data_IF_624324341776
#
_entry.id   IF_624324341776
#
_cell.length_a   1.000
_cell.length_b   1.000
_cell.length_c   1.000
_cell.angle_alpha   90.00
_cell.angle_beta   90.00
_cell.angle_gamma   90.00
#
_symmetry.space_group_name_H-M   'P 1'
#
loop_
_entity.id
_entity.type
_entity.pdbx_description
1 polymer ?
#
# COMPACT_ATOMS: atom_id res chain seq x y z
N UNK A 1 -15.24 5.80 -28.26
CA UNK A 1 -14.38 7.20 -28.49
C UNK A 1 -13.58 7.88 -26.93
N UNK A 2 -12.28 6.96 -26.78
CA UNK A 2 -12.31 7.23 -25.03
C UNK A 2 -11.57 8.30 -25.16
N UNK A 3 -12.40 9.38 -24.33
CA UNK A 3 -11.88 10.75 -24.11
C UNK A 3 -10.59 10.81 -22.74
N UNK A 4 -9.24 10.84 -22.92
CA UNK A 4 -8.18 11.37 -22.31
C UNK A 4 -9.10 12.82 -21.20
N UNK A 5 -9.30 12.30 -19.92
CA UNK A 5 -9.87 12.93 -18.60
C UNK A 5 -8.32 13.64 -18.14
N UNK A 6 -8.83 14.87 -18.20
CA UNK A 6 -7.59 15.59 -17.51
C UNK A 6 -6.56 15.22 -16.15
N UNK A 7 -5.54 14.43 -15.91
CA UNK A 7 -5.54 14.59 -14.67
C UNK A 7 -4.65 15.93 -14.28
N UNK A 8 -5.32 16.53 -13.13
CA UNK A 8 -5.56 17.91 -12.40
C UNK A 8 -4.05 17.88 -11.88
N UNK A 9 -3.56 18.55 -12.84
CA UNK A 9 -2.18 19.28 -12.19
C UNK A 9 -2.29 20.54 -11.73
N UNK A 10 -2.40 20.44 -10.14
CA UNK A 10 -2.25 21.42 -8.87
C UNK A 10 -1.43 21.30 -8.23
N UNK A 11 -0.25 22.10 -7.86
CA UNK A 11 0.62 22.95 -8.14
C UNK A 11 1.52 23.14 -7.45
N UNK A 12 2.63 23.56 -7.72
CA UNK A 12 3.38 24.76 -8.00
C UNK A 12 3.72 25.67 -7.07
N UNK A 13 5.03 26.22 -6.68
CA UNK A 13 5.55 27.03 -6.09
C UNK A 13 7.09 26.57 -4.73
N UNK A 14 7.92 26.75 -5.01
CA UNK A 14 8.92 28.15 -4.66
C UNK A 14 10.66 28.02 -5.03
N UNK A 15 11.26 28.36 -6.02
CA UNK A 15 12.49 28.30 -6.49
C UNK A 15 12.50 29.58 -7.73
N UNK A 16 11.87 30.77 -7.74
CA UNK A 16 12.54 31.79 -8.84
C UNK A 16 12.50 33.19 -7.83
N UNK A 17 13.40 33.27 -7.17
CA UNK A 17 14.42 34.56 -7.27
C UNK A 17 14.97 33.78 -6.22
N UNK A 18 16.43 33.89 -6.13
CA UNK A 18 18.17 34.25 -5.89
C UNK A 18 18.87 33.80 -6.54
N UNK A 19 19.41 34.31 -7.73
CA UNK A 19 20.71 33.63 -7.93
C UNK A 19 21.86 33.49 -6.56
N UNK A 20 21.92 32.31 -6.17
CA UNK A 20 22.88 31.77 -5.47
C UNK A 20 23.38 30.49 -5.46
N UNK A 21 24.50 30.10 -5.80
CA UNK A 21 24.86 28.48 -6.02
C UNK A 21 25.18 27.68 -5.01
N UNK A 22 24.20 26.28 -4.68
CA UNK A 22 24.24 25.50 -4.17
C UNK A 22 23.38 24.64 -4.67
N UNK A 23 23.72 23.47 -5.47
CA UNK A 23 22.69 22.10 -5.67
C UNK A 23 23.36 21.61 -4.36
N UNK A 24 22.32 21.19 -3.42
CA UNK A 24 22.31 20.08 -2.81
C UNK A 24 22.59 18.89 -2.99
N UNK A 25 23.21 18.23 -2.51
CA UNK A 25 23.78 16.39 -2.59
C UNK A 25 22.13 15.91 -3.03
N UNK A 26 21.61 15.83 -4.03
CA UNK A 26 20.19 14.59 -3.83
C UNK A 26 20.93 13.51 -4.26
N UNK A 27 20.39 12.29 -3.46
CA UNK A 27 20.75 11.39 -4.13
C UNK A 27 20.31 11.30 -5.51
N UNK A 28 21.45 10.32 -6.09
CA UNK A 28 21.47 10.46 -7.58
C UNK A 28 19.38 9.72 -8.32
N UNK A 29 18.79 10.59 -8.62
CA UNK A 29 17.66 10.40 -9.19
C UNK A 29 18.18 9.59 -10.36
N UNK A 30 17.12 8.13 -10.86
CA UNK A 30 17.92 7.38 -11.43
C UNK A 30 17.97 8.65 -13.45
N UNK A 31 18.88 7.87 -13.98
CA UNK A 31 18.82 8.49 -15.32
C UNK A 31 18.32 7.88 -15.98
N UNK A 32 17.72 9.40 -16.64
CA UNK A 32 16.76 9.65 -17.79
C UNK A 32 16.58 8.46 -19.16
N UNK A 33 17.48 8.09 -19.35
CA UNK A 33 18.01 7.22 -20.64
C UNK A 33 17.55 5.94 -20.21
N UNK A 34 16.59 6.17 -21.74
CA UNK A 34 15.32 4.86 -21.81
C UNK A 34 14.41 5.32 -20.83
N UNK A 35 13.74 6.29 -19.79
CA UNK A 35 12.97 6.33 -19.47
C UNK A 35 11.88 7.44 -19.94
N UNK A 36 10.30 7.01 -20.24
CA UNK A 36 9.73 7.57 -20.86
C UNK A 36 7.94 8.58 -19.72
N UNK A 37 7.57 9.48 -20.33
CA UNK A 37 6.67 10.05 -19.27
C UNK A 37 5.62 9.25 -18.34
N UNK A 38 5.67 9.12 -17.23
CA UNK A 38 4.80 8.07 -16.67
C UNK A 38 5.30 7.04 -15.84
N UNK A 39 4.92 6.06 -15.28
CA UNK A 39 5.27 5.33 -14.25
C UNK A 39 6.63 4.71 -15.15
N UNK A 40 7.66 4.57 -14.33
CA UNK A 40 8.85 3.79 -14.53
C UNK A 40 9.18 2.56 -13.49
N UNK A 41 9.47 1.61 -13.83
CA UNK A 41 9.95 0.84 -13.19
C UNK A 41 11.98 0.39 -12.92
N UNK A 42 12.22 0.72 -12.00
CA UNK A 42 13.95 0.67 -12.29
C UNK A 42 14.79 0.12 -10.98
N UNK A 43 15.10 -0.59 -11.30
CA UNK A 43 15.75 -2.05 -10.31
C UNK A 43 14.98 -2.47 -8.74
N UNK A 44 13.67 -2.50 -9.65
CA UNK A 44 12.40 -3.05 -8.59
C UNK A 44 11.90 -1.76 -7.60
N UNK A 45 11.88 -0.46 -7.99
CA UNK A 45 11.68 0.36 -7.67
C UNK A 45 10.63 1.24 -8.53
N UNK A 46 9.50 1.88 -7.86
CA UNK A 46 8.80 2.70 -8.90
C UNK A 46 9.00 4.43 -8.67
N UNK A 47 9.04 4.89 -9.86
CA UNK A 47 9.09 6.37 -10.41
C UNK A 47 8.20 6.88 -11.22
N UNK A 48 7.61 7.94 -11.01
CA UNK A 48 7.01 8.74 -12.13
C UNK A 48 7.67 9.77 -13.08
N UNK A 49 7.75 9.91 -14.28
CA UNK A 49 8.00 10.53 -14.96
C UNK A 49 7.39 12.00 -15.49
N UNK A 50 7.46 13.03 -14.95
CA UNK A 50 6.44 14.13 -15.37
C UNK A 50 6.49 14.58 -16.43
N UNK A 51 5.49 14.61 -17.58
CA UNK A 51 5.67 15.09 -18.94
C UNK A 51 6.71 15.79 -19.87
N UNK A 52 7.38 16.96 -18.46
CA UNK A 52 8.27 17.84 -18.70
C UNK A 52 10.46 17.24 -18.50
N UNK A 53 9.98 16.02 -18.35
CA UNK A 53 11.26 15.13 -18.04
C UNK A 53 11.97 15.39 -16.81
N UNK A 54 11.33 15.41 -16.05
CA UNK A 54 11.23 15.54 -14.25
C UNK A 54 10.81 14.54 -13.26
N UNK A 55 11.27 13.63 -12.74
CA UNK A 55 11.16 13.20 -12.25
C UNK A 55 10.29 13.36 -10.58
N UNK A 56 9.25 12.85 -10.20
CA UNK A 56 8.25 13.19 -9.22
C UNK A 56 9.20 12.85 -8.10
N UNK A 57 9.24 13.77 -7.05
CA UNK A 57 9.53 13.87 -5.40
C UNK A 57 8.75 14.51 -4.79
N UNK A 58 7.52 14.45 -4.98
CA UNK A 58 6.98 15.33 -3.88
C UNK A 58 5.28 13.78 -4.30
N UNK A 59 4.58 14.66 -4.82
CA UNK A 59 2.82 14.01 -4.87
C UNK A 59 2.16 13.98 -6.42
N UNK A 60 1.47 12.98 -6.71
CA UNK A 60 0.86 13.13 -8.25
C UNK A 60 -0.46 12.52 -7.32
N UNK A 61 -1.41 12.95 -8.51
CA UNK A 61 -3.35 12.98 -7.79
C UNK A 61 -3.80 12.62 -9.26
N UNK A 62 -4.36 11.67 -9.27
CA UNK A 62 -5.67 11.52 -9.93
C UNK A 62 -7.21 11.71 -9.44
N UNK A 63 -7.62 11.25 -10.46
CA UNK A 63 -9.25 11.14 -9.31
C UNK A 63 -9.80 10.52 -8.71
N UNK A 64 -8.99 9.17 -8.09
CA UNK A 64 -9.18 8.13 -6.94
C UNK A 64 -7.83 7.56 -6.19
N UNK A 65 -6.66 8.10 -6.98
CA UNK A 65 -5.35 7.65 -5.97
C UNK A 65 -4.51 8.69 -5.90
N UNK A 66 -3.88 9.13 -4.87
CA UNK A 66 -2.91 9.93 -4.34
C UNK A 66 -1.87 9.17 -4.36
N UNK A 67 -0.16 9.51 -4.61
CA UNK A 67 0.92 8.65 -4.86
C UNK A 67 1.41 10.04 -4.13
N UNK A 68 2.34 9.19 -3.44
CA UNK A 68 3.70 10.12 -2.64
C UNK A 68 4.87 9.84 -2.79
N UNK A 69 6.02 10.33 -3.18
CA UNK A 69 7.47 9.81 -3.47
C UNK A 69 8.18 10.70 -2.10
N UNK A 70 9.12 9.99 -2.19
CA UNK A 70 10.55 9.63 -1.45
C UNK A 70 11.32 10.76 -2.07
N UNK A 71 12.51 11.59 -1.00
CA UNK A 71 12.90 12.75 -1.88
C UNK A 71 14.28 12.07 -3.01
N UNK A 72 14.78 10.41 -2.93
CA UNK A 72 15.37 10.22 -3.77
C UNK A 72 14.41 10.15 -5.41
N UNK A 73 12.67 10.26 -5.26
CA UNK A 73 11.96 10.25 -6.30
C UNK A 73 11.09 8.41 -6.34
N UNK A 74 11.65 7.69 -5.33
CA UNK A 74 10.79 6.74 -5.37
C UNK A 74 9.60 6.79 -4.86
N UNK A 75 8.48 6.29 -5.21
CA UNK A 75 7.30 5.78 -4.52
C UNK A 75 7.50 5.28 -3.52
N UNK A 76 6.81 6.01 -2.71
CA UNK A 76 6.86 5.45 -1.13
C UNK A 76 5.29 4.98 -0.66
N UNK A 77 4.78 5.81 -0.85
CA UNK A 77 2.94 4.61 -0.75
C UNK A 77 1.68 5.69 -1.82
N UNK A 78 1.18 4.87 -1.77
CA UNK A 78 -0.39 5.11 -2.60
C UNK A 78 -1.47 5.38 -1.78
N UNK A 79 -2.43 6.26 -1.82
CA UNK A 79 -3.52 5.94 -0.91
C UNK A 79 -4.32 6.77 -1.84
N UNK A 80 -5.75 6.56 -1.60
CA UNK A 80 -7.47 6.76 -1.79
C UNK A 80 -7.55 8.14 -1.89
N UNK A 81 -8.08 8.99 -2.70
CA UNK A 81 -8.03 10.67 -2.61
C UNK A 81 -9.27 10.36 -1.66
N UNK A 82 -8.62 11.51 -0.72
CA UNK A 82 -9.35 11.67 0.49
C UNK A 82 -11.25 12.29 0.37
N UNK A 83 -12.10 11.50 0.73
CA UNK A 83 -13.71 12.41 0.64
C UNK A 83 -14.42 11.97 -0.83
N UNK A 84 -14.17 10.21 -0.76
CA UNK A 84 -14.58 9.36 -2.37
C UNK A 84 -14.97 8.45 -1.50
N UNK A 85 -15.39 8.15 -0.58
CA UNK A 85 -16.45 6.93 0.69
C UNK A 85 -15.45 5.93 0.73
N UNK A 86 -14.32 5.93 0.94
CA UNK A 86 -13.67 4.68 0.99
C UNK A 86 -13.92 3.62 -0.18
N UNK A 87 -13.17 2.32 0.27
CA UNK A 87 -13.49 1.08 -0.51
C UNK A 87 -12.13 1.05 -1.74
N UNK A 88 -12.60 0.13 -2.50
CA UNK A 88 -11.41 0.02 -3.71
C UNK A 88 -11.00 1.29 -4.41
N UNK A 89 -9.56 1.09 -4.79
CA UNK A 89 -9.26 1.82 -5.53
C UNK A 89 -8.03 1.56 -6.52
N UNK A 90 -7.26 1.70 -7.83
CA UNK A 90 -7.00 1.01 -8.54
C UNK A 90 -5.36 2.14 -8.11
N UNK A 91 -4.20 0.82 -8.32
CA UNK A 91 -2.75 1.39 -7.61
C UNK A 91 -2.34 1.04 -9.05
N UNK A 92 -1.24 2.05 -9.66
CA UNK A 92 -0.69 1.53 -11.03
C UNK A 92 0.51 0.47 -10.77
N UNK A 93 0.96 0.61 -9.45
CA UNK A 93 2.06 -0.17 -9.66
C UNK A 93 1.60 -1.85 -8.89
N UNK A 94 0.94 -2.47 -8.25
CA UNK A 94 0.28 -3.67 -8.13
C UNK A 94 0.26 -4.51 -9.14
N UNK A 95 0.23 -6.08 -9.50
CA UNK A 95 0.46 -6.87 -10.34
C UNK A 95 -1.55 -6.63 -10.52
N UNK A 96 -1.92 -7.46 -11.34
CA UNK A 96 -3.67 -7.65 -11.39
C UNK A 96 -4.34 -9.00 -10.20
N UNK A 97 -3.30 -9.81 -9.69
CA UNK A 97 -3.29 -10.45 -8.36
C UNK A 97 -3.56 -9.61 -6.89
N UNK A 98 -2.50 -8.84 -7.24
CA UNK A 98 -2.29 -7.87 -5.82
C UNK A 98 -3.74 -6.96 -5.77
N UNK A 99 -4.27 -6.69 -6.99
CA UNK A 99 -4.84 -5.65 -7.26
C UNK A 99 -6.29 -5.93 -6.66
N UNK A 100 -6.82 -7.87 -6.96
CA UNK A 100 -7.91 -8.49 -6.81
C UNK A 100 -8.12 -8.24 -4.89
N UNK A 101 -6.71 -8.73 -4.66
CA UNK A 101 -6.90 -9.17 -3.15
C UNK A 101 -6.95 -7.98 -2.10
N UNK A 102 -6.52 -6.62 -3.00
CA UNK A 102 -6.29 -5.63 -2.54
C UNK A 102 -7.65 -4.63 -2.57
N UNK A 103 -8.30 -4.80 -3.62
CA UNK A 103 -9.77 -4.30 -3.99
C UNK A 103 -10.87 -4.52 -2.37
N UNK A 104 -10.55 -5.94 -2.73
CA UNK A 104 -12.01 -6.71 -1.98
C UNK A 104 -11.14 -6.56 -0.53
N UNK A 105 -9.88 -6.37 0.05
CA UNK A 105 -9.37 -6.08 1.48
C UNK A 105 -10.37 -4.15 1.45
N UNK A 106 -9.97 -3.63 0.96
CA UNK A 106 -10.52 -2.48 0.97
C UNK A 106 -11.65 -1.98 0.78
N UNK A 107 -12.69 -2.71 0.41
CA UNK A 107 -14.41 -2.60 0.47
C UNK A 107 -14.55 -3.02 1.68
N UNK A 108 -14.17 -4.54 2.22
CA UNK A 108 -14.51 -4.59 3.72
C UNK A 108 -14.05 -3.89 4.70
N UNK A 109 -13.06 -3.34 4.40
CA UNK A 109 -12.01 -2.29 5.52
C UNK A 109 -13.47 -0.91 5.32
N UNK A 110 -13.53 -0.41 4.10
CA UNK A 110 -14.62 0.54 4.33
C UNK A 110 -15.89 0.39 5.33
N UNK A 111 -16.76 -1.30 4.81
CA UNK A 111 -17.82 -1.14 5.26
C UNK A 111 -17.68 -1.51 7.08
N UNK A 112 -16.65 -1.81 7.64
CA UNK A 112 -16.06 -2.26 9.01
C UNK A 112 -15.85 -0.45 9.60
N UNK A 113 -15.27 0.27 8.49
CA UNK A 113 -15.14 1.79 9.23
C UNK A 113 -16.48 2.08 9.57
N UNK A 114 -17.14 2.78 8.59
CA UNK A 114 -18.50 2.93 8.60
C UNK A 114 -19.15 2.23 9.18
N UNK A 115 -19.46 1.07 9.62
CA UNK A 115 -20.24 0.38 10.46
C UNK A 115 -19.80 0.58 12.41
N UNK A 116 -18.31 1.01 12.52
CA UNK A 116 -17.72 1.11 13.80
C UNK A 116 -17.80 2.90 13.94
N UNK A 117 -18.04 3.77 12.81
CA UNK A 117 -18.11 5.28 12.61
C UNK A 117 -19.33 5.40 11.96
N UNK A 118 -20.57 5.53 12.28
CA UNK A 118 -21.75 5.37 11.03
C UNK A 118 -21.89 7.16 10.89
N UNK A 119 -21.87 7.74 12.32
CA UNK A 119 -21.86 9.82 12.46
C UNK A 119 -21.08 9.86 10.81
N UNK A 120 -19.97 9.47 10.92
CA UNK A 120 -18.17 10.09 10.04
C UNK A 120 -19.05 10.77 8.73
N UNK A 121 -19.74 10.05 8.06
CA UNK A 121 -20.81 10.54 6.85
C UNK A 121 -21.71 12.40 6.90
N UNK A 122 -22.39 11.99 8.28
CA UNK A 122 -23.11 13.10 8.85
C UNK A 122 -22.10 14.22 8.94
N UNK A 123 -21.08 14.05 9.65
CA UNK A 123 -20.46 14.99 10.40
C UNK A 123 -19.59 15.83 9.19
N UNK A 124 -18.94 14.84 8.08
CA UNK A 124 -18.67 15.71 6.79
C UNK A 124 -19.61 16.84 6.40
N UNK A 125 -20.97 16.45 5.85
CA UNK A 125 -22.32 17.18 5.71
C UNK A 125 -22.45 18.54 5.79
N UNK A 126 -22.35 18.35 7.88
CA UNK A 126 -22.38 19.44 8.96
C UNK A 126 -20.62 20.39 8.37
N UNK A 127 -19.78 19.85 8.29
CA UNK A 127 -18.55 21.00 8.05
C UNK A 127 -17.53 20.57 8.96
N UNK A 128 -17.79 19.68 10.00
CA UNK A 128 -17.13 19.32 11.24
C UNK A 128 -15.86 18.37 11.05
N UNK A 129 -15.88 17.39 9.90
CA UNK A 129 -14.44 17.06 9.63
C UNK A 129 -13.99 17.48 8.10
N UNK A 130 -12.33 17.11 8.05
CA UNK A 130 -12.35 17.33 6.28
C UNK A 130 -11.81 16.57 5.95
N UNK A 131 -11.75 14.86 6.60
CA UNK A 131 -11.44 13.99 5.98
C UNK A 131 -11.94 12.35 6.71
N UNK A 132 -13.28 12.31 6.26
CA UNK A 132 -14.01 11.34 7.28
C UNK A 132 -13.88 9.84 6.72
N UNK A 133 -12.96 9.76 5.35
CA UNK A 133 -13.04 8.41 4.78
C UNK A 133 -11.82 8.28 5.11
N UNK A 134 -10.46 9.06 5.68
CA UNK A 134 -9.49 8.52 6.01
C UNK A 134 -8.58 7.33 6.59
N UNK A 135 -9.35 6.58 7.19
CA UNK A 135 -9.33 5.35 8.01
C UNK A 135 -10.08 4.45 7.08
N UNK A 136 -10.99 4.67 5.79
CA UNK A 136 -11.72 3.63 5.59
C UNK A 136 -11.14 2.77 4.76
N UNK A 137 -9.82 3.46 4.11
CA UNK A 137 -9.00 2.15 3.13
C UNK A 137 -7.69 2.16 3.83
N UNK A 138 -6.81 1.66 3.13
CA UNK A 138 -5.62 0.87 3.83
C UNK A 138 -4.77 2.04 2.78
N UNK A 139 -3.54 2.34 3.32
CA UNK A 139 -2.43 3.01 2.73
C UNK A 139 -1.93 2.40 2.36
N UNK A 140 -1.22 1.87 0.92
CA UNK A 140 -0.36 1.31 0.36
C UNK A 140 1.32 1.30 0.59
N UNK A 141 2.09 0.74 1.55
CA UNK A 141 3.01 0.97 1.56
C UNK A 141 4.32 0.84 1.11
N UNK A 142 5.00 0.87 0.14
CA UNK A 142 6.50 0.49 -0.69
C UNK A 142 7.37 -0.53 0.26
N UNK A 143 7.52 0.45 1.86
CA UNK A 143 8.60 -0.64 2.60
C UNK A 143 7.89 -1.77 3.01
N UNK A 144 6.51 -1.68 3.45
CA UNK A 144 5.92 -2.50 3.41
C UNK A 144 5.38 -4.15 2.54
N UNK A 145 5.74 -3.43 1.39
CA UNK A 145 5.50 -4.28 0.22
C UNK A 145 6.97 -5.29 -0.03
N UNK A 146 7.93 -4.53 -0.15
CA UNK A 146 9.53 -4.90 0.36
C UNK A 146 9.74 -6.00 1.04
N UNK A 147 9.15 -5.63 2.36
CA UNK A 147 8.95 -6.48 3.82
C UNK A 147 8.05 -7.75 2.91
N UNK A 148 7.00 -7.81 2.44
CA UNK A 148 5.94 -8.53 2.15
C UNK A 148 6.95 -9.41 0.96
N UNK A 149 7.16 -8.82 0.35
CA UNK A 149 8.31 -9.29 -0.80
C UNK A 149 9.30 -10.28 -0.95
N UNK A 150 10.14 -10.02 0.07
CA UNK A 150 11.23 -10.67 0.97
C UNK A 150 10.79 -11.35 2.02
N UNK A 151 9.62 -11.85 2.75
CA UNK A 151 8.88 -12.79 3.64
C UNK A 151 8.30 -13.57 2.93
N UNK A 152 7.65 -13.33 1.62
CA UNK A 152 7.14 -14.46 0.55
C UNK A 152 8.01 -15.26 0.30
N UNK A 153 8.99 -14.81 -0.32
CA UNK A 153 10.48 -14.99 -0.87
C UNK A 153 10.95 -16.72 0.48
N UNK A 154 10.87 -15.80 1.44
CA UNK A 154 12.09 -16.74 2.71
C UNK A 154 10.55 -18.15 3.59
N UNK A 155 9.36 -17.64 3.03
CA UNK A 155 8.12 -18.21 3.75
C UNK A 155 8.28 -19.79 2.71
N UNK A 156 8.19 -19.54 1.65
CA UNK A 156 8.30 -20.22 0.11
C UNK A 156 9.40 -20.81 0.36
N UNK A 157 10.98 -20.43 0.57
CA UNK A 157 12.02 -21.17 0.83
C UNK A 157 11.81 -22.28 1.90
N UNK A 158 11.83 -21.93 3.10
CA UNK A 158 11.89 -22.37 4.66
C UNK A 158 10.97 -22.43 5.26
N UNK A 159 9.75 -22.25 4.56
CA UNK A 159 8.27 -22.72 4.98
C UNK A 159 7.43 -21.82 6.22
N UNK A 160 6.61 -21.97 6.53
CA UNK A 160 5.51 -20.72 7.28
C UNK A 160 4.56 -21.38 8.26
N UNK A 161 4.85 -21.09 9.39
CA UNK A 161 3.92 -22.27 10.49
C UNK A 161 2.94 -21.20 10.69
N UNK A 162 1.79 -21.37 10.04
CA UNK A 162 0.80 -20.90 10.54
C UNK A 162 -0.24 -20.22 11.66
N UNK A 163 0.47 -21.48 12.55
CA UNK A 163 -0.16 -21.32 14.05
C UNK A 163 0.62 -20.05 15.08
N UNK A 164 2.41 -19.87 14.44
CA UNK A 164 2.77 -19.13 15.28
C UNK A 164 3.21 -18.08 14.45
N UNK A 165 2.34 -17.67 13.32
CA UNK A 165 2.77 -16.59 12.23
C UNK A 165 4.36 -16.49 12.31
N UNK A 166 5.36 -17.60 11.95
CA UNK A 166 6.62 -16.84 12.01
C UNK A 166 7.19 -17.75 10.88
N UNK A 167 8.48 -17.47 10.14
CA UNK A 167 9.23 -17.95 9.24
C UNK A 167 10.45 -18.84 10.26
N UNK A 168 10.31 -19.76 9.88
CA UNK A 168 11.80 -20.42 10.54
C UNK A 168 13.24 -19.86 10.27
N UNK A 169 13.56 -19.67 11.61
CA UNK A 169 15.29 -18.29 11.19
C UNK A 169 14.92 -17.24 11.09
N UNK A 170 13.50 -16.58 10.99
CA UNK A 170 13.19 -15.15 10.99
C UNK A 170 12.38 -14.93 11.88
N UNK A 171 11.91 -15.61 12.68
CA UNK A 171 10.92 -15.38 13.85
C UNK A 171 9.80 -14.33 12.92
N UNK A 172 8.90 -14.09 13.64
CA UNK A 172 7.49 -12.73 13.33
C UNK A 172 8.06 -11.63 12.85
N UNK A 173 6.71 -11.59 12.00
CA UNK A 173 7.45 -9.63 11.06
C UNK A 173 7.55 -8.96 12.17
N UNK A 174 7.31 -8.70 13.27
CA UNK A 174 7.71 -7.91 14.26
C UNK A 174 9.15 -8.31 14.41
N UNK A 175 9.66 -9.27 14.57
CA UNK A 175 11.10 -9.56 14.90
C UNK A 175 11.75 -8.92 13.25
N UNK A 176 11.52 -9.47 12.03
CA UNK A 176 12.12 -8.85 11.24
C UNK A 176 12.05 -7.39 10.79
N UNK A 177 10.72 -6.73 10.92
CA UNK A 177 10.55 -5.42 11.07
C UNK A 177 11.73 -4.31 11.67
N UNK A 178 12.33 -5.97 13.32
CA UNK A 178 13.07 -4.45 13.99
C UNK A 178 14.12 -4.31 13.47
N UNK A 179 14.67 -5.11 12.76
CA UNK A 179 16.03 -5.55 12.07
C UNK A 179 16.21 -4.73 10.60
N UNK A 180 14.96 -4.41 9.67
CA UNK A 180 15.00 -3.78 8.56
C UNK A 180 14.32 -2.78 8.51
N UNK A 181 13.42 -2.27 9.35
CA UNK A 181 12.57 -0.94 9.12
C UNK A 181 12.69 -0.71 11.25
N UNK A 182 13.82 -0.32 11.63
CA UNK A 182 13.70 -0.21 13.02
C UNK A 182 12.85 1.40 13.39
N UNK A 183 12.92 2.37 12.85
CA UNK A 183 11.70 3.49 12.94
C UNK A 183 10.81 2.80 13.34
N UNK A 184 9.95 1.59 12.99
CA UNK A 184 8.88 1.42 12.78
C UNK A 184 8.47 0.18 13.95
N UNK A 185 9.32 -0.46 14.59
CA UNK A 185 9.61 -1.33 16.02
C UNK A 185 8.62 -1.35 16.69
N UNK A 186 8.03 -0.20 17.30
CA UNK A 186 7.02 0.11 17.77
C UNK A 186 5.55 -0.69 17.51
N UNK A 187 5.30 -0.47 16.17
CA UNK A 187 4.00 -0.50 15.53
C UNK A 187 3.68 -1.71 15.66
N UNK A 188 2.02 -2.26 15.49
CA UNK A 188 1.89 -3.22 15.79
C UNK A 188 1.39 -3.69 14.29
N UNK A 189 1.94 -5.07 14.06
CA UNK A 189 1.90 -5.69 12.46
C UNK A 189 1.32 -7.02 12.60
N UNK A 190 0.43 -7.32 11.52
CA UNK A 190 -0.08 -8.25 10.96
C UNK A 190 0.08 -9.13 9.73
N UNK A 191 0.90 -10.56 9.89
CA UNK A 191 1.33 -11.24 8.89
C UNK A 191 0.58 -12.49 8.11
N UNK A 192 0.06 -12.52 7.09
CA UNK A 192 -0.71 -13.34 6.26
C UNK A 192 0.19 -13.77 5.32
N UNK A 193 0.61 -15.19 5.60
CA UNK A 193 1.04 -15.67 4.18
C UNK A 193 -0.18 -17.12 3.62
N UNK A 194 -0.68 -16.55 2.31
CA UNK A 194 -1.58 -17.03 1.69
C UNK A 194 -1.44 -18.00 0.77
N UNK A 195 -2.16 -19.03 -0.01
CA UNK A 195 -2.09 -19.47 -1.01
C UNK A 195 -2.89 -20.74 -1.05
N UNK A 196 -3.15 -20.85 -2.35
CA UNK A 196 -3.92 -21.79 -2.93
C UNK A 196 -3.66 -21.85 -4.64
N UNK A 197 -4.61 -23.08 -5.29
CA UNK A 197 -4.67 -23.34 -6.79
C UNK A 197 -4.67 -22.06 -7.54
N UNK A 198 -4.68 -21.63 -8.65
CA UNK A 198 -4.81 -20.48 -9.45
C UNK A 198 -6.23 -20.12 -10.01
N UNK A 199 -6.51 -21.41 -10.43
CA UNK A 199 -8.21 -21.39 -11.54
C UNK A 199 -9.26 -21.20 -10.27
N UNK A 200 -8.95 -21.37 -9.19
CA UNK A 200 -9.93 -21.83 -8.22
C UNK A 200 -9.61 -20.90 -6.76
N UNK A 201 -8.33 -20.55 -6.33
CA UNK A 201 -8.23 -19.85 -5.17
C UNK A 201 -8.56 -18.20 -5.14
N UNK A 202 -9.58 -17.93 -4.29
CA UNK A 202 -9.92 -17.15 -3.75
C UNK A 202 -9.04 -16.87 -2.06
N UNK A 203 -8.25 -15.36 -2.51
CA UNK A 203 -7.24 -15.45 -1.02
C UNK A 203 -7.32 -14.66 -0.29
N UNK A 204 -8.96 -13.38 -0.79
CA UNK A 204 -10.06 -12.77 0.42
C UNK A 204 -10.65 -14.26 1.37
N UNK A 205 -11.03 -15.10 1.15
CA UNK A 205 -11.84 -15.91 1.65
C UNK A 205 -10.84 -16.32 2.83
N UNK A 206 -9.55 -16.64 2.24
CA UNK A 206 -8.54 -16.72 3.64
C UNK A 206 -8.06 -15.63 4.62
N UNK A 207 -8.32 -14.46 4.06
CA UNK A 207 -8.19 -13.48 4.65
C UNK A 207 -9.26 -13.40 5.71
N UNK A 208 -10.45 -13.24 5.51
CA UNK A 208 -11.97 -13.33 6.17
C UNK A 208 -11.55 -14.34 7.61
N UNK A 209 -11.42 -15.52 7.05
CA UNK A 209 -10.48 -16.54 8.11
C UNK A 209 -10.55 -16.15 9.20
N UNK A 210 -9.03 -16.00 8.56
CA UNK A 210 -7.97 -15.02 9.48
C UNK A 210 -8.21 -14.37 10.17
N UNK A 211 -8.73 -13.21 10.22
CA UNK A 211 -9.20 -11.80 10.23
C UNK A 211 -11.21 -11.66 11.06
N UNK A 212 -11.63 -11.83 9.56
CA UNK A 212 -12.96 -11.31 10.42
C UNK A 212 -13.72 -12.13 11.63
N UNK A 213 -13.72 -13.44 10.94
CA UNK A 213 -14.11 -14.79 11.55
C UNK A 213 -13.63 -14.72 12.97
N UNK A 214 -12.17 -14.41 13.00
CA UNK A 214 -11.77 -14.44 14.38
C UNK A 214 -12.05 -13.42 14.89
N UNK A 215 -12.26 -12.33 14.55
CA UNK A 215 -12.97 -11.27 15.20
C UNK A 215 -14.35 -11.47 16.02
N UNK A 216 -15.24 -12.43 15.01
CA UNK A 216 -16.63 -11.99 15.78
C UNK A 216 -16.64 -12.98 16.43
N UNK A 217 -15.50 -14.31 16.87
CA UNK A 217 -15.36 -15.12 17.73
C UNK A 217 -14.57 -14.53 19.01
N UNK A 218 -13.70 -13.54 19.02
CA UNK A 218 -12.32 -12.92 20.09
C UNK A 218 -13.02 -11.72 20.62
N UNK A 219 -14.19 -11.24 19.66
CA UNK A 219 -13.69 -9.49 19.74
C UNK A 219 -12.33 -9.17 20.32
N UNK A 220 -11.27 -9.05 19.15
CA UNK A 220 -10.57 -8.73 19.45
C UNK A 220 -9.69 -7.84 18.64
N UNK A 221 -9.47 -6.83 18.76
CA UNK A 221 -9.45 -5.81 17.61
C UNK A 221 -8.63 -5.62 16.43
N UNK A 222 -7.06 -6.45 16.93
CA UNK A 222 -6.27 -6.57 15.72
C UNK A 222 -6.58 -7.71 15.03
N UNK A 223 -8.04 -8.08 15.18
CA UNK A 223 -7.86 -9.35 13.96
C UNK A 223 -9.51 -8.50 13.05
N UNK A 224 -9.62 -7.30 12.81
CA UNK A 224 -10.14 -6.24 12.32
C UNK A 224 -9.57 -5.76 11.56
N UNK A 225 -9.95 -5.43 10.07
CA UNK A 225 -8.96 -5.12 9.03
C UNK A 225 -9.14 -3.36 9.43
N UNK A 226 -10.55 -2.42 10.02
CA UNK A 226 -10.67 -1.67 10.39
C UNK A 226 -9.17 -1.28 11.46
N UNK A 227 -9.05 -1.80 11.83
CA UNK A 227 -7.89 -1.71 12.76
C UNK A 227 -6.86 -0.64 12.40
N UNK A 228 -6.22 -1.80 11.42
CA UNK A 228 -5.23 -1.40 10.50
C UNK A 228 -5.34 -0.20 9.49
N UNK A 229 -4.38 0.31 9.50
CA UNK A 229 -3.85 1.76 8.35
C UNK A 229 -3.07 1.74 7.39
N UNK A 230 -2.16 0.81 7.43
CA UNK A 230 -1.32 0.78 6.02
C UNK A 230 -0.92 -1.13 5.59
N UNK A 231 -0.89 -1.16 4.60
CA UNK A 231 -0.49 -2.48 3.59
C UNK A 231 0.41 -2.72 2.75
N UNK A 232 1.06 -3.36 3.40
CA UNK A 232 2.58 -4.02 1.84
C UNK A 232 2.02 -5.35 1.48
N UNK A 233 1.47 -5.68 -0.15
CA UNK A 233 1.39 -7.03 -0.26
C UNK A 233 2.29 -7.26 -1.24
N UNK A 234 2.66 -9.07 -1.54
CA UNK A 234 3.41 -9.50 -2.50
C UNK A 234 3.06 -10.57 -2.94
N UNK A 235 2.72 -10.66 -4.48
CA UNK A 235 2.20 -12.10 -4.99
C UNK A 235 3.34 -12.75 -5.96
N UNK A 236 3.59 -14.30 -5.97
CA UNK A 236 4.27 -14.92 -6.62
C UNK A 236 3.27 -16.33 -7.21
N UNK A 237 3.32 -16.53 -8.38
CA UNK A 237 3.02 -17.52 -9.07
C UNK A 237 3.68 -18.75 -9.17
N UNK A 238 3.95 -20.01 -8.53
CA UNK A 238 4.87 -21.42 -8.62
C UNK A 238 4.20 -22.01 -8.63
N UNK A 239 4.50 -23.38 -9.65
CA UNK A 239 3.77 -25.03 -9.88
C UNK A 239 2.28 -24.57 -9.70
N UNK A 240 1.94 -24.08 -10.30
CA UNK A 240 0.26 -23.56 -10.62
C UNK A 240 -0.83 -23.12 -9.13
N UNK A 241 0.13 -22.73 -8.52
CA UNK A 241 -0.29 -21.83 -7.43
C UNK A 241 -0.21 -20.49 -7.53
N UNK A 242 -1.17 -19.20 -6.68
CA UNK A 242 -0.64 -18.50 -6.07
C UNK A 242 -0.54 -18.46 -5.14
N UNK A 243 0.54 -17.47 -4.60
CA UNK A 243 1.07 -17.16 -3.56
C UNK A 243 1.11 -15.59 -2.80
N UNK A 244 0.52 -15.46 -1.95
CA UNK A 244 0.57 -14.25 -1.10
C UNK A 244 0.99 -14.13 -0.02
N UNK A 245 1.79 -12.87 0.08
CA UNK A 245 2.39 -12.46 1.55
C UNK A 245 0.96 -10.97 1.82
N UNK A 246 0.56 -10.62 2.53
CA UNK A 246 -0.23 -9.36 3.59
C UNK A 246 0.81 -9.25 4.54
N UNK A 247 1.05 -8.23 4.57
CA UNK A 247 1.38 -7.55 5.98
C UNK A 247 0.74 -6.00 6.19
N UNK A 248 0.25 -6.05 7.47
CA UNK A 248 -0.56 -4.85 7.95
C UNK A 248 0.20 -4.14 8.83
N UNK A 249 0.13 -2.48 9.03
CA UNK A 249 0.62 -2.13 10.07
C UNK A 249 -0.50 -0.99 10.63
N UNK A 250 -0.51 -0.80 12.23
CA UNK A 250 -1.35 -0.48 12.83
C UNK A 250 -0.77 1.10 13.45
#
# INVERSE_FOLDING_TARGET
>A
MIRRKEIRKLAAVLCMVTGLVAVPAYAAVPETLGAVPGWNQISGKWYYLLGNGIWSTDFIEDETTCYTFAKDGSLSYARKTPNTRGGAYPVYVLDEKEQELFDEMNEEKSDLFFDVYPEAEDDYDNGDVEFYDGCATFVLDMKLCDVAGARLSSAMEKGYSKNKQEIPGEGSVSDYIKTVLPERKSAVFFEMYLWGPEESYDPYCSVENRMQEKFNRKDDKKYSLEYYRRMGIAHEKRDGKDYYMVVLER
#
